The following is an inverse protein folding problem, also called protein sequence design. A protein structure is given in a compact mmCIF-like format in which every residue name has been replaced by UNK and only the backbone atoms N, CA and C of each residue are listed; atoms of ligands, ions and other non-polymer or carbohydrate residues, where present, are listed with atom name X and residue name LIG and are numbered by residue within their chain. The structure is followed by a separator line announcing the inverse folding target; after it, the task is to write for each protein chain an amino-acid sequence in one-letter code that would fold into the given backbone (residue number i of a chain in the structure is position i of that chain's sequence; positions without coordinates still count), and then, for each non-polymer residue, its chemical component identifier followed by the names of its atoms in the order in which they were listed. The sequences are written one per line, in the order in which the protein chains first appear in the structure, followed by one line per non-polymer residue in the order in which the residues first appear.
data_IF_021506219276
#
_entry.id   IF_021506219276
#
_cell.length_a   1.000
_cell.length_b   1.000
_cell.length_c   1.000
_cell.angle_alpha   90.00
_cell.angle_beta   90.00
_cell.angle_gamma   90.00
#
_symmetry.space_group_name_H-M   'P 1'
#
loop_
_entity.id
_entity.type
_entity.pdbx_description
1 polymer ?
#
# COMPACT_ATOMS: atom_id res chain seq x y z
N UNK A 1 -0.42 -5.89 -42.22
CA UNK A 1 0.50 -6.77 -41.07
C UNK A 1 -0.43 -7.11 -40.22
N UNK A 2 -0.74 -7.53 -39.35
CA UNK A 2 -1.16 -8.00 -38.07
C UNK A 2 -0.62 -8.80 -37.23
N UNK A 3 0.09 -8.23 -36.37
CA UNK A 3 0.83 -8.54 -35.49
C UNK A 3 0.38 -9.02 -34.51
N UNK A 4 0.68 -10.63 -34.64
CA UNK A 4 -0.32 -11.41 -33.13
C UNK A 4 0.97 -11.64 -32.23
N UNK A 5 1.13 -10.76 -31.46
CA UNK A 5 2.30 -11.12 -30.58
C UNK A 5 1.63 -11.03 -29.19
N UNK A 6 2.03 -11.22 -28.08
CA UNK A 6 1.27 -11.03 -26.96
C UNK A 6 1.76 -9.84 -26.12
N UNK A 7 0.49 -9.27 -26.27
CA UNK A 7 1.04 -7.67 -25.27
C UNK A 7 1.58 -6.41 -25.93
N UNK A 8 1.21 -6.69 -27.43
CA UNK A 8 1.82 -5.62 -28.45
C UNK A 8 0.43 -4.68 -28.50
N UNK A 9 0.36 -3.32 -28.22
CA UNK A 9 -0.70 -3.06 -28.55
C UNK A 9 -0.43 -1.95 -29.47
N UNK A 10 -1.04 -1.47 -30.64
CA UNK A 10 -1.20 -0.03 -31.22
C UNK A 10 -2.16 0.52 -31.33
N UNK A 11 -1.71 1.34 -30.79
CA UNK A 11 -3.41 2.28 -30.44
C UNK A 11 -3.38 2.96 -31.93
N UNK A 12 -4.86 3.08 -31.80
CA UNK A 12 -5.23 3.70 -33.24
C UNK A 12 -5.61 5.31 -33.26
N UNK A 13 -4.52 5.75 -34.18
CA UNK A 13 -4.48 6.75 -34.69
C UNK A 13 -2.47 7.18 -34.64
N UNK A 14 -2.03 5.99 -33.89
CA UNK A 14 -0.77 6.58 -33.94
C UNK A 14 0.27 5.57 -34.75
N UNK A 15 1.75 5.71 -35.23
CA UNK A 15 2.21 4.97 -36.05
C UNK A 15 3.33 3.99 -35.02
N UNK A 16 3.30 4.00 -34.00
CA UNK A 16 4.28 3.61 -32.85
C UNK A 16 3.54 2.56 -32.22
N UNK A 17 3.96 0.88 -32.11
CA UNK A 17 3.32 0.25 -31.21
C UNK A 17 4.15 -0.10 -30.09
N UNK A 18 3.16 -0.63 -28.54
CA UNK A 18 3.54 -0.59 -27.35
C UNK A 18 3.36 -2.11 -27.32
N UNK A 19 4.94 -2.09 -26.11
CA UNK A 19 4.52 -3.79 -25.11
C UNK A 19 3.79 -3.01 -24.18
N UNK A 20 2.48 -3.71 -23.62
CA UNK A 20 1.63 -3.17 -22.80
C UNK A 20 1.36 -4.43 -21.90
N UNK A 21 2.01 -4.67 -20.54
CA UNK A 21 1.34 -5.99 -19.46
C UNK A 21 1.30 -4.95 -18.08
N UNK A 22 -0.30 -5.86 -18.10
CA UNK A 22 -0.72 -5.34 -16.45
C UNK A 22 0.21 -5.94 -15.33
N UNK A 23 0.46 -5.33 -14.54
CA UNK A 23 0.94 -5.68 -13.36
C UNK A 23 0.06 -5.91 -12.25
N UNK A 24 0.27 -7.84 -11.75
CA UNK A 24 -0.50 -7.76 -10.87
C UNK A 24 -0.79 -7.32 -9.55
N UNK A 25 -2.16 -7.28 -9.00
CA UNK A 25 -2.46 -6.14 -7.74
C UNK A 25 -2.07 -5.94 -7.08
N UNK A 26 -1.22 -7.25 -6.52
CA UNK A 26 -0.35 -7.22 -5.23
C UNK A 26 0.91 -6.75 -5.41
N UNK A 27 1.19 -6.62 -6.45
CA UNK A 27 2.47 -5.55 -7.00
C UNK A 27 2.19 -4.47 -7.44
N UNK A 28 1.20 -3.73 -7.43
CA UNK A 28 1.40 -2.24 -8.03
C UNK A 28 1.43 -1.27 -7.00
N UNK A 29 1.51 -1.62 -5.53
CA UNK A 29 1.99 -0.95 -4.51
C UNK A 29 3.41 -0.72 -4.27
N UNK A 30 4.17 -1.76 -4.90
CA UNK A 30 5.63 -2.51 -4.44
C UNK A 30 6.35 -1.24 -6.04
N UNK A 31 5.84 -1.72 -6.65
CA UNK A 31 6.61 -1.16 -8.15
C UNK A 31 5.72 0.44 -8.93
N UNK A 32 5.18 0.68 -7.71
CA UNK A 32 4.75 2.35 -7.96
C UNK A 32 3.78 2.26 -9.21
N UNK A 33 3.42 1.28 -10.00
CA UNK A 33 2.88 1.54 -11.37
C UNK A 33 1.66 0.27 -11.79
N UNK A 34 0.52 0.46 -12.48
CA UNK A 34 -0.58 -0.38 -12.60
C UNK A 34 -0.16 -1.29 -13.80
N UNK A 35 0.61 -0.95 -15.02
CA UNK A 35 0.98 -1.75 -16.12
C UNK A 35 2.47 -1.12 -16.02
N UNK A 36 3.40 -2.08 -17.02
CA UNK A 36 4.38 -1.87 -17.65
C UNK A 36 3.93 -1.67 -18.97
N UNK A 37 4.41 0.42 -19.53
CA UNK A 37 4.35 0.26 -20.61
C UNK A 37 6.07 0.78 -21.40
N UNK A 38 6.15 0.05 -22.77
CA UNK A 38 7.63 0.14 -23.07
C UNK A 38 7.74 0.43 -24.86
N UNK A 39 7.77 1.11 -25.35
CA UNK A 39 7.83 1.40 -26.76
C UNK A 39 8.84 0.64 -27.42
N UNK A 40 7.68 -0.77 -28.46
CA UNK A 40 8.45 -1.50 -29.27
C UNK A 40 8.83 -1.25 -30.92
N UNK A 41 8.87 -0.27 -31.24
CA UNK A 41 8.96 0.86 -32.86
C UNK A 41 7.62 0.89 -33.13
N UNK A 42 8.13 1.65 -34.63
CA UNK A 42 7.08 2.13 -35.08
C UNK A 42 6.94 1.23 -36.38
N UNK A 43 7.99 0.21 -36.64
CA UNK A 43 7.45 -0.48 -37.77
C UNK A 43 7.62 -2.58 -37.60
N UNK A 44 7.12 -2.97 -38.08
CA UNK A 44 6.55 -4.33 -37.51
C UNK A 44 7.91 -5.13 -37.74
N UNK A 45 9.22 -4.92 -38.60
CA UNK A 45 10.52 -5.29 -38.01
C UNK A 45 10.98 -4.76 -36.75
N UNK A 46 11.08 -3.44 -36.77
CA UNK A 46 11.39 -3.01 -35.13
C UNK A 46 10.53 -3.57 -34.24
N UNK A 47 9.26 -4.03 -33.80
CA UNK A 47 8.81 -4.54 -33.01
C UNK A 47 9.09 -6.20 -33.10
N UNK A 48 9.46 -6.70 -33.69
CA UNK A 48 10.05 -8.22 -33.79
C UNK A 48 11.29 -8.32 -32.72
N UNK A 49 11.98 -7.38 -33.14
CA UNK A 49 13.87 -7.27 -33.04
C UNK A 49 13.69 -6.48 -31.58
N UNK A 50 12.72 -5.75 -30.77
CA UNK A 50 12.68 -5.17 -29.68
C UNK A 50 11.73 -5.75 -28.72
N UNK A 51 10.71 -6.62 -29.30
CA UNK A 51 9.97 -7.48 -28.26
C UNK A 51 10.37 -8.60 -27.47
N UNK A 52 11.40 -9.12 -27.81
CA UNK A 52 12.07 -10.40 -26.92
C UNK A 52 12.71 -9.54 -25.38
N UNK A 53 13.38 -8.49 -25.78
CA UNK A 53 14.06 -7.46 -24.96
C UNK A 53 13.45 -6.96 -24.30
N UNK A 54 12.28 -6.35 -24.75
CA UNK A 54 11.14 -5.58 -23.45
C UNK A 54 10.60 -6.79 -22.94
N UNK A 55 9.94 -7.57 -23.38
CA UNK A 55 9.27 -9.04 -22.45
C UNK A 55 9.94 -9.26 -21.33
N UNK A 56 11.37 -9.67 -21.66
CA UNK A 56 12.37 -9.99 -20.91
C UNK A 56 12.54 -8.76 -19.29
N UNK A 57 12.59 -7.83 -20.39
CA UNK A 57 12.84 -6.49 -19.13
C UNK A 57 11.61 -6.53 -18.30
N UNK A 58 10.34 -6.91 -18.93
CA UNK A 58 8.96 -6.48 -18.10
C UNK A 58 8.85 -8.00 -17.25
N UNK A 59 9.01 -8.77 -17.20
CA UNK A 59 8.89 -10.56 -16.35
C UNK A 59 10.08 -10.07 -15.41
N UNK A 60 11.32 -9.51 -15.64
CA UNK A 60 12.43 -9.32 -14.73
C UNK A 60 11.91 -8.61 -14.11
N UNK A 61 11.11 -7.16 -14.32
CA UNK A 61 11.17 -6.06 -13.33
C UNK A 61 9.45 -6.67 -12.20
N UNK A 62 8.56 -7.69 -12.85
CA UNK A 62 7.85 -8.30 -12.35
C UNK A 62 8.30 -9.15 -11.23
N UNK A 63 8.84 -10.43 -11.58
CA UNK A 63 10.13 -11.25 -10.75
C UNK A 63 11.16 -10.51 -9.96
N UNK A 64 11.69 -8.97 -9.90
CA UNK A 64 12.12 -8.57 -8.80
C UNK A 64 11.69 -7.93 -8.27
N UNK A 65 9.97 -7.74 -8.39
CA UNK A 65 8.96 -6.85 -7.35
C UNK A 65 8.36 -8.24 -6.68
N UNK A 66 7.96 -9.62 -7.37
CA UNK A 66 7.73 -10.80 -6.42
C UNK A 66 8.92 -10.99 -5.45
N UNK A 67 10.27 -10.97 -5.81
CA UNK A 67 11.44 -11.27 -4.69
C UNK A 67 11.93 -10.01 -3.45
N UNK A 68 10.91 -8.64 -4.25
CA UNK A 68 11.47 -8.02 -2.91
C UNK A 68 10.15 -8.16 -2.03
N UNK A 69 11.01 -8.14 -0.86
CA UNK A 69 9.89 -7.77 0.21
C UNK A 69 8.97 -6.39 0.03
N UNK A 70 7.32 -6.89 0.12
CA UNK A 70 6.77 -5.39 -0.06
C UNK A 70 7.50 -4.51 1.05
N UNK A 71 7.88 -3.05 0.56
CA UNK A 71 8.51 -2.44 0.90
C UNK A 71 7.20 -1.99 2.05
N UNK A 72 7.16 -2.28 3.26
CA UNK A 72 6.08 -1.67 3.90
C UNK A 72 5.77 -0.10 3.45
N UNK A 73 4.60 0.30 2.85
CA UNK A 73 3.88 1.66 2.80
C UNK A 73 4.04 2.15 4.51
N UNK A 74 5.32 3.26 4.35
CA UNK A 74 4.34 4.08 5.65
C UNK A 74 3.45 5.13 5.44
N UNK A 75 2.20 4.28 6.38
CA UNK A 75 0.98 4.63 6.48
C UNK A 75 1.10 6.32 6.15
N UNK A 76 0.62 7.54 5.46
CA UNK A 76 0.57 8.62 6.05
C UNK A 76 0.03 8.51 7.46
N UNK A 77 -0.11 10.39 8.38
CA UNK A 77 -0.12 10.68 9.10
C UNK A 77 -1.91 10.34 9.36
N UNK A 78 -2.45 10.56 8.36
CA UNK A 78 -4.29 10.67 8.07
C UNK A 78 -4.67 8.79 8.38
N UNK A 79 -4.02 8.38 7.22
CA UNK A 79 -4.49 6.48 7.68
C UNK A 79 -3.87 6.28 8.81
N UNK A 80 -2.73 6.49 9.60
CA UNK A 80 -2.44 6.25 11.06
C UNK A 80 -3.68 6.86 11.78
N UNK A 81 -4.32 7.97 12.15
CA UNK A 81 -5.55 7.79 12.61
C UNK A 81 -6.62 7.39 12.39
N UNK A 82 -7.05 7.51 10.84
CA UNK A 82 -8.16 6.17 10.78
C UNK A 82 -8.46 4.62 11.23
N UNK A 83 -6.88 4.31 10.92
CA UNK A 83 -6.58 2.93 11.47
C UNK A 83 -6.90 3.28 12.88
N UNK A 84 -6.04 3.71 13.23
CA UNK A 84 -6.05 3.48 14.96
C UNK A 84 -7.39 3.86 15.48
N UNK A 85 -8.86 4.74 14.81
CA UNK A 85 -9.85 5.30 15.16
C UNK A 85 -10.55 3.78 15.21
N UNK A 86 -10.68 3.02 13.91
CA UNK A 86 -11.42 1.83 13.24
C UNK A 86 -10.53 0.68 14.27
N UNK A 87 -10.07 0.45 14.91
CA UNK A 87 -9.23 -0.36 15.93
C UNK A 87 -9.84 -0.25 17.38
N UNK A 88 -10.05 1.15 17.54
CA UNK A 88 -10.85 1.27 19.12
C UNK A 88 -11.98 0.99 18.79
N UNK A 89 -12.79 1.30 17.79
CA UNK A 89 -14.45 1.08 17.63
C UNK A 89 -14.50 -0.55 17.27
N UNK A 90 -13.21 -1.37 16.80
CA UNK A 90 -13.64 -2.91 16.54
C UNK A 90 -13.15 -3.53 18.25
N UNK A 91 -12.49 -2.73 19.12
CA UNK A 91 -12.05 -3.40 20.37
C UNK A 91 -13.61 -3.21 21.45
N UNK A 92 -14.41 -2.28 20.85
CA UNK A 92 -15.81 -1.95 21.42
C UNK A 92 -15.35 -1.68 22.78
N UNK A 93 -16.75 -0.78 23.86
CA UNK A 93 -16.46 -0.42 25.37
C UNK A 93 -15.48 -1.48 25.71
N UNK A 94 -14.28 -1.25 26.66
CA UNK A 94 -13.52 -1.19 27.80
C UNK A 94 -14.08 -2.09 28.24
N UNK A 95 -14.19 -3.16 29.03
CA UNK A 95 -14.69 -3.76 30.36
C UNK A 95 -14.03 -3.03 31.26
N UNK A 96 -15.10 -2.69 32.56
CA UNK A 96 -14.84 -2.69 33.79
C UNK A 96 -13.36 -2.78 34.69
N UNK A 97 -13.26 -4.41 34.19
CA UNK A 97 -12.10 -5.21 34.67
C UNK A 97 -10.73 -4.70 34.49
N UNK A 98 -10.41 -4.31 32.92
CA UNK A 98 -9.47 -3.85 31.81
C UNK A 98 -8.79 -2.64 32.21
N UNK A 99 -10.21 -1.51 32.58
CA UNK A 99 -9.82 -0.26 32.40
C UNK A 99 -9.22 -0.33 34.18
N UNK A 100 -9.97 -1.20 34.89
CA UNK A 100 -9.19 -0.89 36.86
C UNK A 100 -7.73 -1.62 36.47
N UNK A 101 -7.26 -2.23 36.09
CA UNK A 101 -6.39 -3.13 35.17
C UNK A 101 -5.28 -1.85 34.68
N UNK A 102 -5.64 -1.28 33.89
CA UNK A 102 -5.08 -0.16 33.36
C UNK A 102 -4.41 1.29 33.52
N UNK A 103 -5.29 1.18 34.89
CA UNK A 103 -5.37 2.41 35.53
C UNK A 103 -4.35 2.02 36.69
N UNK A 104 -4.02 1.23 37.09
CA UNK A 104 -3.05 0.28 38.12
C UNK A 104 -1.66 0.36 37.50
N UNK A 105 -1.79 -0.13 36.29
CA UNK A 105 -0.84 0.06 35.39
C UNK A 105 0.02 1.12 35.20
N UNK A 106 -1.21 2.32 34.61
CA UNK A 106 -0.66 3.56 34.34
C UNK A 106 -0.26 4.07 35.61
N UNK A 107 -0.46 4.30 36.81
CA UNK A 107 -0.25 4.51 38.14
C UNK A 107 0.91 4.55 38.42
N UNK A 108 1.69 2.63 38.37
CA UNK A 108 3.07 2.39 38.04
C UNK A 108 4.18 2.62 37.61
N UNK A 109 3.57 3.26 36.24
CA UNK A 109 4.55 3.80 35.40
C UNK A 109 4.50 5.30 35.15
N UNK A 110 3.78 6.07 36.12
CA UNK A 110 4.25 7.77 36.75
C UNK A 110 3.54 8.09 36.02
N UNK A 111 2.29 7.60 35.01
CA UNK A 111 1.20 8.25 33.96
C UNK A 111 0.05 8.66 34.56
N UNK A 112 -0.12 8.64 35.45
CA UNK A 112 -1.40 8.26 36.35
C UNK A 112 -1.98 10.06 35.95
N UNK A 113 -1.64 11.07 35.45
CA UNK A 113 -2.14 12.04 34.87
C UNK A 113 -2.56 11.89 33.52
N UNK A 114 -2.33 10.90 32.30
CA UNK A 114 -2.83 10.68 31.03
C UNK A 114 -4.12 9.90 31.65
N UNK A 115 -4.14 9.17 32.84
CA UNK A 115 -5.11 8.14 33.18
C UNK A 115 -6.59 8.84 33.59
N UNK A 116 -6.52 10.32 34.00
CA UNK A 116 -7.30 10.98 34.87
C UNK A 116 -7.31 11.68 33.57
N UNK A 117 -6.94 12.26 32.46
CA UNK A 117 -7.36 12.92 31.15
C UNK A 117 -8.33 11.67 30.24
N UNK A 118 -7.97 10.68 30.31
CA UNK A 118 -8.78 10.27 29.65
C UNK A 118 -10.17 8.97 29.90
N UNK A 119 -10.01 8.93 30.97
CA UNK A 119 -11.32 8.10 31.94
C UNK A 119 -12.10 8.40 32.58
N UNK A 120 -11.94 9.91 32.76
CA UNK A 120 -12.92 10.53 33.97
C UNK A 120 -12.77 12.06 33.37
N UNK A 121 -13.79 12.59 32.63
CA UNK A 121 -13.36 13.79 32.22
C UNK A 121 -14.09 14.41 33.41
N UNK A 122 -15.11 14.01 34.43
CA UNK A 122 -16.21 14.25 35.35
C UNK A 122 -15.85 14.45 36.87
N UNK A 123 -14.59 13.57 37.55
CA UNK A 123 -14.05 12.95 38.60
C UNK A 123 -13.64 15.08 38.94
N UNK A 124 -14.23 15.82 39.65
CA UNK A 124 -13.51 17.29 40.40
C UNK A 124 -12.69 16.70 41.44
N UNK A 125 -11.25 16.85 41.65
CA UNK A 125 -10.62 16.53 42.84
C UNK A 125 -10.98 16.90 43.87
N UNK A 126 -11.53 16.18 44.78
CA UNK A 126 -11.70 16.46 46.26
C UNK A 126 -10.49 17.20 46.93
N UNK A 127 -10.62 18.49 47.81
CA UNK A 127 -9.79 18.99 48.03
C UNK A 127 -9.22 18.65 49.60
N UNK A 128 -8.27 18.16 49.81
CA UNK A 128 -7.34 17.52 51.06
C UNK A 128 -7.63 18.86 52.12
#
# INVERSE_FOLDING_TARGET
MQIDLPYVQQPSGKKHFRYRRKVPGFLRQALGKTEIVKPLGSTPAEVLRHYDKVHKEAEAEIKAAMRGKPKPTEKTALEKYQWATRQVAEWGPMDAHTADALADHLEQAGQSELYRALVVPDRKPEPT
#
